data_IF_322485405876
#
_entry.id   IF_322485405876
#
_cell.length_a   1.000
_cell.length_b   1.000
_cell.length_c   1.000
_cell.angle_alpha   90.00
_cell.angle_beta   90.00
_cell.angle_gamma   90.00
#
_symmetry.space_group_name_H-M   'P 1'
#
loop_
_entity.id
_entity.type
_entity.pdbx_description
1 polymer ?
#
# COMPACT_ATOMS: atom_id res chain seq x y z
N UNK A 1 -7.14 4.48 -7.18
CA UNK A 1 -8.66 4.76 -5.79
C UNK A 1 -8.30 3.97 -4.61
N UNK A 2 -8.53 2.23 -4.83
CA UNK A 2 -8.38 2.32 -3.27
C UNK A 2 -6.85 1.87 -2.72
N UNK A 3 -6.50 2.06 -3.06
CA UNK A 3 -4.79 2.22 -2.57
C UNK A 3 -4.97 3.38 -2.17
N UNK A 4 -4.84 4.46 -3.17
CA UNK A 4 -4.14 5.76 -3.17
C UNK A 4 -5.39 6.51 -1.66
N UNK A 5 -6.86 6.28 -1.72
CA UNK A 5 -7.80 6.73 -0.88
C UNK A 5 -7.16 6.06 1.16
N UNK A 6 -6.60 4.68 0.80
CA UNK A 6 -6.00 4.08 1.80
C UNK A 6 -4.92 4.89 2.63
N UNK A 7 -4.09 5.45 1.85
CA UNK A 7 -3.25 6.31 1.98
C UNK A 7 -3.18 7.59 2.38
N UNK A 8 -4.27 8.14 1.82
CA UNK A 8 -4.76 9.83 2.08
C UNK A 8 -5.49 9.61 3.54
N UNK A 9 -6.01 8.19 3.97
CA UNK A 9 -6.52 7.94 5.14
C UNK A 9 -5.62 7.65 6.44
N UNK A 10 -4.72 7.16 5.85
CA UNK A 10 -3.32 7.27 7.06
C UNK A 10 -2.59 8.36 7.10
N UNK A 11 -3.23 9.53 6.22
CA UNK A 11 -2.10 10.50 6.99
C UNK A 11 -3.39 11.35 7.31
N UNK A 12 -4.69 11.54 7.17
CA UNK A 12 -5.94 12.15 7.59
C UNK A 12 -6.25 12.10 9.15
N UNK A 13 -5.90 10.63 9.30
CA UNK A 13 -6.22 9.57 10.79
C UNK A 13 -4.86 10.21 11.46
N UNK A 14 -3.68 10.89 11.07
CA UNK A 14 -2.67 10.77 11.96
C UNK A 14 -1.58 10.04 12.13
N UNK A 15 -1.71 9.03 11.11
CA UNK A 15 -1.09 7.74 11.07
C UNK A 15 0.78 8.13 10.81
N UNK A 16 0.30 8.86 9.57
CA UNK A 16 1.62 9.02 9.02
C UNK A 16 1.34 10.58 8.77
N UNK A 17 3.11 11.24 9.22
CA UNK A 17 3.24 12.18 9.11
C UNK A 17 3.05 13.83 7.95
N UNK A 18 2.76 13.21 6.66
CA UNK A 18 2.25 13.68 5.35
C UNK A 18 1.91 12.78 4.42
N UNK A 19 1.63 13.49 3.00
CA UNK A 19 1.55 12.77 2.46
C UNK A 19 3.12 11.89 1.40
N UNK A 20 4.28 13.07 1.92
CA UNK A 20 5.51 12.43 1.74
C UNK A 20 6.10 11.35 2.33
N UNK A 21 5.42 11.03 3.12
CA UNK A 21 5.34 9.26 4.07
C UNK A 21 4.95 8.77 3.42
N UNK A 22 4.16 8.98 2.85
CA UNK A 22 3.64 7.71 1.89
C UNK A 22 4.28 6.97 0.74
N UNK A 23 5.61 7.52 0.65
CA UNK A 23 6.18 6.80 -0.77
C UNK A 23 7.86 6.73 0.22
N UNK A 24 7.86 7.31 1.13
CA UNK A 24 9.16 7.37 1.49
C UNK A 24 9.59 6.40 2.70
N UNK A 25 9.15 6.36 3.35
CA UNK A 25 8.11 5.71 4.53
C UNK A 25 8.78 4.15 4.91
N UNK A 26 9.81 3.95 4.90
CA UNK A 26 10.12 2.48 4.57
C UNK A 26 9.40 1.42 5.99
N UNK A 27 8.82 0.39 5.44
CA UNK A 27 8.09 -0.88 6.54
C UNK A 27 8.80 -2.24 6.35
N UNK A 28 8.66 -3.26 7.67
CA UNK A 28 8.82 -4.47 7.33
C UNK A 28 7.77 -5.30 6.97
N UNK A 29 7.83 -5.87 5.79
CA UNK A 29 6.93 -7.23 5.58
C UNK A 29 8.18 -8.42 5.15
N UNK A 30 6.94 -9.41 4.94
CA UNK A 30 7.58 -10.91 4.66
C UNK A 30 6.44 -11.30 3.32
N UNK A 31 7.14 -12.26 2.24
CA UNK A 31 6.18 -13.06 1.60
C UNK A 31 6.44 -14.15 2.35
N UNK A 32 4.92 -15.05 2.83
CA UNK A 32 5.33 -16.30 3.15
C UNK A 32 4.34 -17.11 1.97
N UNK A 33 4.33 -18.45 1.45
CA UNK A 33 3.76 -19.02 0.66
C UNK A 33 2.63 -17.96 -0.14
N UNK A 34 3.46 -16.93 -0.80
CA UNK A 34 2.69 -16.28 -1.58
C UNK A 34 1.75 -15.03 -0.81
N UNK A 35 1.32 -15.30 0.23
CA UNK A 35 1.33 -14.37 1.10
C UNK A 35 2.13 -12.88 1.67
N UNK A 36 1.47 -11.53 1.35
CA UNK A 36 1.93 -10.54 2.43
C UNK A 36 1.93 -10.89 3.44
N UNK A 37 2.77 -10.57 4.79
CA UNK A 37 2.84 -10.86 5.68
C UNK A 37 3.36 -8.79 6.82
N UNK A 38 2.65 -8.14 7.00
CA UNK A 38 3.16 -7.13 7.48
C UNK A 38 3.52 -7.71 8.77
N UNK A 39 4.71 -6.88 9.36
CA UNK A 39 5.47 -7.14 10.64
C UNK A 39 4.68 -6.31 11.69
N UNK A 40 4.47 -6.76 12.61
CA UNK A 40 3.76 -6.61 14.05
C UNK A 40 4.80 -5.04 14.87
N UNK A 41 4.15 -4.55 15.76
CA UNK A 41 4.68 -3.56 16.77
C UNK A 41 5.85 -2.91 15.69
N UNK A 42 5.56 -2.55 14.60
CA UNK A 42 6.22 -1.09 13.75
C UNK A 42 5.69 0.24 14.07
N UNK A 43 6.12 1.34 13.99
CA UNK A 43 5.75 2.70 13.93
C UNK A 43 4.11 2.60 13.38
N UNK A 44 3.63 3.57 14.19
CA UNK A 44 2.19 3.66 12.98
C UNK A 44 1.83 3.68 11.33
N UNK A 45 2.61 4.69 11.59
CA UNK A 45 3.01 5.02 9.62
C UNK A 45 3.11 4.01 9.06
N UNK A 46 4.05 3.07 9.56
CA UNK A 46 4.50 1.79 8.95
C UNK A 46 3.79 0.64 8.69
N UNK A 47 2.84 0.39 10.06
CA UNK A 47 2.40 -0.38 10.29
C UNK A 47 0.61 -0.09 9.37
N UNK A 48 0.56 1.24 8.96
CA UNK A 48 -0.78 1.71 8.17
C UNK A 48 -0.45 1.76 6.87
N UNK A 49 0.90 1.89 6.06
CA UNK A 49 1.34 1.75 4.70
C UNK A 49 1.24 0.09 4.10
N UNK A 50 1.98 -0.32 5.60
CA UNK A 50 1.91 -1.91 5.35
C UNK A 50 0.29 -2.51 4.92
N UNK A 51 -0.54 -2.59 5.49
CA UNK A 51 -1.78 -2.49 5.83
C UNK A 51 -2.47 -2.24 4.09
N UNK A 52 -2.37 -0.97 3.93
CA UNK A 52 -2.47 -0.41 2.46
C UNK A 52 -1.67 -1.16 1.57
N UNK A 53 -0.53 -1.19 1.23
CA UNK A 53 0.19 -2.14 -0.11
C UNK A 53 -0.45 -3.68 0.03
N UNK A 54 -0.62 -4.65 1.02
CA UNK A 54 -0.98 -5.84 1.38
C UNK A 54 -2.08 -6.13 0.81
N UNK A 55 -3.13 -5.26 0.72
CA UNK A 55 -4.22 -4.96 0.43
C UNK A 55 -4.85 -4.68 -1.57
N UNK A 56 -3.99 -3.97 -1.74
CA UNK A 56 -3.52 -3.48 -3.13
C UNK A 56 -3.19 -4.46 -3.96
N UNK A 57 -1.91 -4.99 -3.10
CA UNK A 57 -1.13 -6.62 -4.12
C UNK A 57 -1.98 -7.92 -4.05
N UNK A 58 -2.95 -7.93 -2.79
CA UNK A 58 -3.90 -9.20 -2.99
C UNK A 58 -5.14 -8.79 -4.32
N UNK A 59 -5.17 -7.67 -3.82
CA UNK A 59 -6.43 -7.12 -4.81
C UNK A 59 -5.52 -7.58 -6.17
N UNK A 60 -4.67 -7.04 -6.46
CA UNK A 60 -4.22 -7.18 -7.83
C UNK A 60 -3.74 -9.09 -8.25
N UNK A 61 -3.61 -9.50 -7.24
CA UNK A 61 -3.49 -11.16 -7.54
C UNK A 61 -4.64 -11.52 -8.03
N UNK A 62 -6.12 -11.46 -7.63
CA UNK A 62 -6.82 -11.79 -8.82
C UNK A 62 -6.94 -11.21 -10.05
N UNK A 63 -6.29 -10.55 -10.34
CA UNK A 63 -6.21 -9.98 -12.02
C UNK A 63 -4.73 -10.36 -12.64
N UNK A 64 -5.52 -10.60 -14.27
CA UNK A 64 -4.37 -10.80 -14.97
C UNK A 64 -3.49 -9.23 -14.83
N UNK A 65 -1.81 -9.30 -15.06
CA UNK A 65 -0.93 -8.41 -15.57
C UNK A 65 -1.61 -7.82 -16.71
N UNK A 66 -2.29 -6.20 -17.10
CA UNK A 66 -2.17 -5.70 -17.95
C UNK A 66 -1.13 -5.63 -19.53
N UNK A 67 -1.23 -6.16 -20.72
CA UNK A 67 -0.66 -6.51 -21.32
C UNK A 67 -0.40 -5.33 -22.57
N UNK A 68 -1.38 -4.37 -22.11
CA UNK A 68 -1.12 -3.14 -22.67
C UNK A 68 -0.96 -2.03 -21.76
N UNK A 69 -0.17 -0.67 -22.20
CA UNK A 69 -0.84 0.63 -21.12
C UNK A 69 -0.89 1.50 -22.01
N UNK A 70 -2.66 1.58 -21.81
CA UNK A 70 -3.19 2.58 -22.67
C UNK A 70 -2.71 4.34 -22.16
N UNK A 71 -2.74 4.93 -23.20
CA UNK A 71 -2.70 6.33 -23.70
C UNK A 71 -3.63 7.04 -22.36
N UNK A 72 -2.90 7.69 -21.58
CA UNK A 72 -4.46 8.57 -20.72
C UNK A 72 -4.79 9.42 -21.61
N UNK A 73 -6.42 9.17 -21.80
CA UNK A 73 -7.02 10.44 -22.60
C UNK A 73 -6.57 11.71 -22.84
N UNK A 74 -6.73 12.24 -23.67
CA UNK A 74 -6.15 13.48 -23.58
C UNK A 74 -7.53 14.29 -23.57
#
# INVERSE_FOLDING_TARGET
MNHDNCYDDAVKRGDCSSTWAEYTTDYKWECTDGMIVCTKGQGRCEEALCKCDKRVTNCWAHFHKPVVKPKCPF
#
